data_IF_189141298703
#
_entry.id   IF_189141298703
#
_cell.length_a   1.000
_cell.length_b   1.000
_cell.length_c   1.000
_cell.angle_alpha   90.00
_cell.angle_beta   90.00
_cell.angle_gamma   90.00
#
_symmetry.space_group_name_H-M   'P 1'
#
loop_
_entity.id
_entity.type
_entity.pdbx_description
1 polymer ?
#
# COMPACT_ATOMS: atom_id res chain seq x y z
N UNK A 1 -21.86 -42.12 -26.57
CA UNK A 1 -21.84 -41.08 -24.90
C UNK A 1 -20.32 -40.54 -24.98
N UNK A 2 -20.20 -39.44 -25.82
CA UNK A 2 -18.62 -39.05 -26.12
C UNK A 2 -18.41 -38.24 -24.33
N UNK A 3 -17.30 -38.80 -23.36
CA UNK A 3 -16.55 -37.57 -22.67
C UNK A 3 -16.18 -36.20 -23.44
N UNK A 4 -17.21 -35.31 -23.00
CA UNK A 4 -16.82 -34.05 -22.96
C UNK A 4 -15.42 -33.55 -21.73
N UNK A 5 -14.13 -33.71 -22.64
CA UNK A 5 -12.84 -33.35 -22.65
C UNK A 5 -13.31 -31.93 -22.74
N UNK A 6 -13.39 -31.32 -20.50
CA UNK A 6 -12.68 -30.18 -20.61
C UNK A 6 -11.32 -29.71 -21.20
N UNK A 7 -11.08 -29.44 -22.35
CA UNK A 7 -9.34 -29.00 -22.85
C UNK A 7 -9.47 -28.14 -22.10
N UNK A 8 -8.61 -28.48 -20.63
CA UNK A 8 -7.66 -27.30 -20.13
C UNK A 8 -7.26 -26.09 -21.57
N UNK A 9 -7.78 -25.63 -21.90
CA UNK A 9 -7.55 -24.40 -22.26
C UNK A 9 -7.17 -23.27 -21.51
N UNK A 10 -5.70 -23.82 -21.34
CA UNK A 10 -4.94 -22.64 -20.54
C UNK A 10 -4.66 -21.97 -21.20
N UNK A 11 -5.90 -20.64 -20.97
CA UNK A 11 -5.47 -19.43 -21.45
C UNK A 11 -4.10 -18.83 -20.95
N UNK A 12 -3.01 -18.88 -21.70
CA UNK A 12 -1.92 -18.05 -21.41
C UNK A 12 -2.35 -16.32 -20.90
N UNK A 13 -2.46 -16.47 -19.64
CA UNK A 13 -2.66 -15.60 -18.65
C UNK A 13 -1.95 -14.79 -18.20
N UNK A 14 -1.28 -13.67 -18.53
CA UNK A 14 -0.18 -12.78 -18.49
C UNK A 14 -0.51 -13.06 -16.32
N UNK A 15 0.88 -12.68 -15.86
CA UNK A 15 1.10 -13.23 -14.46
C UNK A 15 -0.11 -12.04 -13.68
N UNK A 16 -0.03 -11.11 -14.04
CA UNK A 16 -0.61 -10.09 -13.27
C UNK A 16 -2.01 -9.97 -13.55
N UNK A 17 -2.85 -10.84 -14.78
CA UNK A 17 -4.19 -10.54 -14.82
C UNK A 17 -5.08 -12.21 -14.17
N UNK A 18 -3.80 -12.67 -13.04
CA UNK A 18 -4.33 -13.85 -12.48
C UNK A 18 -5.09 -13.44 -11.04
N UNK A 19 -6.93 -13.91 -11.13
CA UNK A 19 -7.41 -13.56 -9.96
C UNK A 19 -6.75 -13.54 -8.65
N UNK A 20 -6.05 -14.17 -8.02
CA UNK A 20 -5.15 -15.27 -6.67
C UNK A 20 -4.19 -13.94 -6.32
N UNK A 21 -3.35 -13.49 -7.78
CA UNK A 21 -1.99 -12.62 -7.65
C UNK A 21 -2.91 -11.41 -7.19
N UNK A 22 -3.63 -10.75 -8.27
CA UNK A 22 -4.55 -9.75 -7.56
C UNK A 22 -4.95 -9.62 -6.42
N UNK A 23 -5.45 -10.88 -5.84
CA UNK A 23 -6.06 -10.88 -4.69
C UNK A 23 -4.56 -10.91 -3.02
N UNK A 24 -3.56 -11.43 -3.36
CA UNK A 24 -2.61 -11.35 -3.10
C UNK A 24 -2.29 -9.77 -2.96
N UNK A 25 -1.95 -9.49 -3.56
CA UNK A 25 -1.22 -8.33 -3.76
C UNK A 25 -1.92 -6.87 -2.89
N UNK A 26 -3.11 -7.44 -3.30
CA UNK A 26 -4.32 -6.29 -2.79
C UNK A 26 -4.16 -6.66 -0.73
N UNK A 27 -3.98 -7.32 -0.68
CA UNK A 27 -3.76 -8.12 0.74
C UNK A 27 -2.34 -7.64 1.42
N UNK A 28 -1.45 -7.81 0.46
CA UNK A 28 -0.15 -7.38 0.85
C UNK A 28 -0.28 -5.86 1.12
N UNK A 29 -0.75 -4.97 0.24
CA UNK A 29 -0.91 -3.81 0.32
C UNK A 29 -2.01 -3.47 1.49
N UNK A 30 -2.90 -3.78 1.66
CA UNK A 30 -3.20 -3.26 2.93
C UNK A 30 -3.11 -3.57 4.24
N UNK A 31 -1.82 -4.63 3.96
CA UNK A 31 -1.03 -4.85 5.48
C UNK A 31 0.01 -4.32 5.79
N UNK A 32 0.71 -3.72 4.28
CA UNK A 32 1.71 -2.60 4.25
C UNK A 32 1.53 -1.28 4.72
N UNK A 33 -0.13 -0.64 4.27
CA UNK A 33 -0.76 0.22 4.70
C UNK A 33 -0.95 0.01 6.24
N UNK A 34 -1.70 -0.74 6.62
CA UNK A 34 -1.77 -0.87 8.39
C UNK A 34 -0.57 -0.67 9.05
N UNK A 35 0.64 -1.41 8.65
CA UNK A 35 1.88 -1.31 9.15
C UNK A 35 2.41 0.41 9.27
N UNK A 36 2.12 0.92 7.99
CA UNK A 36 2.56 2.36 7.87
C UNK A 36 1.37 3.40 9.02
N UNK A 37 0.48 3.12 8.97
CA UNK A 37 -0.72 3.43 10.29
C UNK A 37 0.27 3.29 11.46
N UNK A 38 0.52 2.24 11.71
CA UNK A 38 1.42 2.05 13.02
C UNK A 38 2.38 3.02 13.31
N UNK A 39 3.24 2.69 12.64
CA UNK A 39 4.68 4.23 12.21
C UNK A 39 4.55 5.41 12.30
N UNK A 40 3.48 5.81 11.98
CA UNK A 40 2.83 7.33 11.75
C UNK A 40 3.52 8.17 12.74
N UNK A 41 3.72 7.54 13.88
CA UNK A 41 3.50 8.67 15.35
C UNK A 41 4.95 8.43 15.37
N UNK A 42 6.02 7.85 14.84
CA UNK A 42 7.21 7.87 14.44
C UNK A 42 8.00 9.09 14.58
N UNK A 43 7.29 9.69 13.22
CA UNK A 43 7.34 10.46 12.43
C UNK A 43 6.66 11.94 12.82
N UNK A 44 5.88 11.71 13.21
CA UNK A 44 4.98 12.61 13.99
C UNK A 44 5.64 14.14 14.53
N UNK A 45 4.89 15.33 15.27
CA UNK A 45 5.50 15.93 16.15
C UNK A 45 5.68 15.06 17.51
N UNK A 46 4.80 14.82 18.35
CA UNK A 46 5.69 14.07 18.85
C UNK A 46 7.16 12.97 19.41
N UNK A 47 7.31 12.72 17.95
CA UNK A 47 9.11 12.32 17.70
C UNK A 47 9.69 13.31 17.53
N UNK A 48 9.47 14.83 16.95
CA UNK A 48 10.19 15.54 16.37
C UNK A 48 10.73 16.40 17.31
N UNK A 49 9.47 17.08 18.26
CA UNK A 49 9.59 18.13 19.01
C UNK A 49 9.65 17.51 20.53
N UNK A 50 8.80 16.23 20.69
CA UNK A 50 8.75 15.78 22.01
C UNK A 50 7.59 15.84 22.31
N UNK A 51 7.05 14.95 23.34
CA UNK A 51 5.50 14.84 23.76
C UNK A 51 4.76 16.25 24.69
N UNK A 52 5.87 17.07 24.85
CA UNK A 52 5.53 18.15 25.75
C UNK A 52 5.71 17.73 27.18
N UNK A 53 5.74 17.01 27.54
CA UNK A 53 6.50 16.33 28.73
C UNK A 53 7.91 16.82 29.25
N UNK A 54 8.18 17.78 30.23
CA UNK A 54 8.89 17.98 31.16
C UNK A 54 10.25 17.04 30.71
N UNK A 55 11.29 17.53 30.15
CA UNK A 55 12.27 16.66 29.56
C UNK A 55 12.33 15.34 28.84
N UNK A 56 11.17 15.28 27.62
CA UNK A 56 10.76 14.45 26.55
C UNK A 56 11.22 15.54 25.43
N UNK A 57 12.52 15.97 25.20
CA UNK A 57 13.55 16.12 24.03
C UNK A 57 13.14 15.36 22.93
N UNK A 58 13.66 15.44 21.46
CA UNK A 58 13.25 14.90 20.18
C UNK A 58 14.10 13.54 20.35
N UNK A 59 13.15 12.73 19.93
CA UNK A 59 13.60 11.37 19.40
C UNK A 59 15.36 11.64 18.70
N UNK A 60 16.19 10.96 19.91
CA UNK A 60 17.42 10.44 19.36
C UNK A 60 18.14 10.06 17.99
N UNK A 61 16.63 9.50 17.35
CA UNK A 61 17.01 9.04 16.05
C UNK A 61 15.97 9.61 14.92
N UNK A 62 15.59 10.80 15.33
CA UNK A 62 14.05 11.19 14.44
C UNK A 62 14.85 11.00 12.62
N UNK A 63 15.31 11.62 12.38
CA UNK A 63 15.98 11.84 10.80
C UNK A 63 16.13 10.42 10.02
N UNK A 64 16.68 8.80 11.28
CA UNK A 64 16.61 8.31 10.99
C UNK A 64 15.32 7.14 10.83
N UNK A 65 13.79 7.67 11.72
CA UNK A 65 13.05 7.34 11.46
C UNK A 65 12.15 8.02 10.43
N UNK A 66 12.09 9.00 9.86
CA UNK A 66 11.99 9.70 9.05
C UNK A 66 12.16 8.98 7.59
N UNK A 67 13.79 8.56 7.47
CA UNK A 67 13.89 8.06 5.84
C UNK A 67 13.33 6.54 6.09
N UNK A 68 13.02 5.80 7.37
CA UNK A 68 12.56 4.69 7.48
C UNK A 68 11.29 4.59 6.99
N UNK A 69 10.74 5.80 7.66
CA UNK A 69 8.64 5.28 7.33
C UNK A 69 8.77 6.15 5.92
N UNK A 70 9.42 7.19 5.17
CA UNK A 70 9.83 7.22 3.83
C UNK A 70 9.90 6.19 2.91
N UNK A 71 10.58 5.56 3.04
CA UNK A 71 10.83 4.31 2.44
C UNK A 71 9.29 3.17 2.69
N UNK A 72 9.35 2.99 3.60
CA UNK A 72 8.16 2.12 3.79
C UNK A 72 7.00 2.65 3.16
N UNK A 73 6.76 4.15 3.03
CA UNK A 73 5.62 4.36 2.48
C UNK A 73 5.62 4.15 0.89
N UNK A 74 6.63 4.38 0.35
CA UNK A 74 7.28 4.38 -1.41
C UNK A 74 7.22 2.47 -1.59
N UNK A 75 7.30 1.58 -0.59
CA UNK A 75 7.04 0.40 -0.86
C UNK A 75 5.76 -0.18 -0.75
N UNK A 76 5.12 0.74 -0.16
CA UNK A 76 3.44 0.91 0.23
C UNK A 76 3.11 1.39 -0.79
N UNK A 77 3.09 2.75 -1.41
CA UNK A 77 2.68 2.90 -2.86
C UNK A 77 3.38 2.05 -3.96
N UNK A 78 4.15 1.58 -3.98
CA UNK A 78 4.88 0.53 -5.42
C UNK A 78 3.69 -1.14 -5.12
N UNK A 79 3.39 -1.09 -4.00
CA UNK A 79 2.72 -2.44 -3.74
C UNK A 79 1.18 -2.16 -3.68
N UNK A 80 0.56 -0.64 -3.95
CA UNK A 80 -0.93 -0.33 -4.48
C UNK A 80 -0.76 0.06 -5.61
N UNK A 81 0.16 0.53 -6.74
CA UNK A 81 0.18 0.36 -8.44
C UNK A 81 0.31 -0.92 -8.43
N UNK A 82 0.87 -1.83 -7.98
CA UNK A 82 1.42 -3.21 -8.58
C UNK A 82 -0.68 -3.97 -8.47
N UNK A 83 -1.14 -3.71 -7.10
CA UNK A 83 -2.38 -4.59 -6.74
C UNK A 83 -3.39 -3.31 -7.83
N UNK A 84 -3.27 -2.09 -7.54
CA UNK A 84 -4.35 -1.26 -8.67
C UNK A 84 -3.87 -1.49 -10.22
N UNK A 85 -3.12 -2.25 -10.90
CA UNK A 85 -2.77 -2.54 -12.33
C UNK A 85 -2.78 -4.00 -12.33
N UNK A 86 -3.19 -4.72 -11.50
CA UNK A 86 -3.56 -6.51 -11.64
C UNK A 86 -4.63 -6.52 -11.42
N UNK A 87 -5.66 -5.41 -10.49
CA UNK A 87 -6.72 -5.70 -10.82
C UNK A 87 -7.40 -5.04 -11.89
N UNK A 88 -6.35 -4.23 -12.70
CA UNK A 88 -7.38 -3.41 -14.20
C UNK A 88 -6.67 -4.65 -15.14
N UNK A 89 -6.25 -5.56 -15.16
CA UNK A 89 -5.61 -6.62 -16.05
C UNK A 89 -6.11 -7.58 -16.09
N UNK A 90 -7.10 -8.02 -14.42
CA UNK A 90 -8.35 -9.04 -13.87
C UNK A 90 -9.97 -8.40 -15.00
N UNK A 91 -9.64 -7.03 -14.24
CA UNK A 91 -11.29 -7.00 -14.91
C UNK A 91 -11.14 -6.46 -16.55
N UNK A 92 -10.66 -6.56 -17.35
CA UNK A 92 -10.63 -6.49 -18.98
C UNK A 92 -10.52 -8.06 -19.49
N UNK A 93 -10.26 -8.95 -18.77
CA UNK A 93 -10.34 -9.78 -19.26
C UNK A 93 -11.63 -10.53 -18.66
N UNK A 94 -11.99 -10.66 -17.68
CA UNK A 94 -12.70 -11.56 -16.10
C UNK A 94 -14.23 -10.52 -15.93
N UNK A 95 -14.23 -9.17 -16.57
CA UNK A 95 -15.31 -7.85 -16.47
C UNK A 95 -16.12 -8.18 -15.14
N UNK A 96 -15.11 -8.16 -14.06
CA UNK A 96 -14.88 -8.26 -12.81
C UNK A 96 -15.71 -6.77 -12.32
N UNK A 97 -16.76 -7.01 -11.06
CA UNK A 97 -17.16 -5.28 -10.65
C UNK A 97 -15.55 -4.56 -10.31
N UNK A 98 -16.12 -3.26 -9.96
CA UNK A 98 -14.60 -2.45 -9.78
C UNK A 98 -15.16 -2.57 -8.17
N UNK A 99 -13.99 -3.16 -7.34
CA UNK A 99 -13.66 -3.08 -6.24
C UNK A 99 -12.93 -1.13 -5.84
N UNK A 100 -13.94 -0.62 -5.03
CA UNK A 100 -13.42 0.87 -4.87
C UNK A 100 -12.13 0.87 -3.38
N UNK A 101 -11.84 -0.58 -2.40
CA UNK A 101 -11.22 -0.08 -1.09
C UNK A 101 -9.44 0.18 -1.56
N UNK A 102 -9.34 -0.88 -2.35
CA UNK A 102 -7.65 -0.28 -2.93
C UNK A 102 -7.44 0.82 -3.50
N UNK A 103 -8.52 1.56 -4.01
CA UNK A 103 -8.30 2.86 -4.62
C UNK A 103 -7.96 3.59 -3.78
N UNK A 104 -9.08 3.34 -2.70
CA UNK A 104 -9.37 4.60 -1.68
C UNK A 104 -8.05 4.39 -0.42
N UNK A 105 -7.67 3.89 -0.64
CA UNK A 105 -6.16 3.19 0.44
C UNK A 105 -5.12 4.00 -0.42
N UNK A 106 -5.41 3.63 -1.79
CA UNK A 106 -3.90 3.94 -2.49
C UNK A 106 -4.18 5.66 -2.32
N UNK A 107 -5.57 6.37 -2.30
CA UNK A 107 -5.79 7.76 -2.64
C UNK A 107 -4.81 8.50 -0.70
N UNK A 108 -5.64 7.75 0.05
CA UNK A 108 -5.00 7.96 1.43
C UNK A 108 -3.60 7.70 1.58
N UNK A 109 -2.76 6.72 1.15
CA UNK A 109 -1.22 6.74 0.74
C UNK A 109 -0.41 7.81 0.36
N UNK A 110 -1.13 8.23 -1.25
CA UNK A 110 -0.60 9.30 -1.77
C UNK A 110 -0.91 10.44 -1.07
N UNK A 111 -2.08 11.05 -0.11
CA UNK A 111 -2.04 12.19 0.95
C UNK A 111 -0.81 12.48 1.74
N UNK A 112 -1.04 10.90 2.70
CA UNK A 112 0.15 10.81 3.19
C UNK A 112 1.49 10.94 3.06
N UNK A 113 2.30 10.88 2.09
CA UNK A 113 3.42 11.13 0.94
C UNK A 113 2.86 12.56 0.69
N UNK A 114 2.12 13.69 0.62
CA UNK A 114 1.87 14.65 0.37
C UNK A 114 2.09 15.25 1.75
N UNK A 115 1.95 14.97 2.99
CA UNK A 115 1.34 15.68 3.97
C UNK A 115 2.96 15.35 4.66
N UNK A 116 3.57 14.29 4.01
CA UNK A 116 5.23 13.91 4.74
C UNK A 116 6.24 15.00 3.83
N UNK A 117 6.25 15.32 2.64
CA UNK A 117 7.04 15.54 2.07
C UNK A 117 6.67 17.49 1.91
N UNK A 118 5.61 18.13 2.38
CA UNK A 118 5.24 19.42 2.48
C UNK A 118 5.83 19.70 3.97
N UNK A 119 5.64 18.55 4.39
CA UNK A 119 6.40 18.95 6.24
C UNK A 119 5.13 18.79 6.98
N UNK A 120 3.73 19.11 6.81
CA UNK A 120 2.29 19.22 7.60
C UNK A 120 2.68 17.69 8.76
N UNK A 121 3.30 17.13 8.42
CA UNK A 121 3.46 16.44 9.60
C UNK A 121 4.52 16.44 10.28
N UNK A 122 5.50 17.30 10.54
CA UNK A 122 6.80 17.50 10.93
C UNK A 122 6.34 19.06 11.74
N UNK A 123 5.56 20.01 11.57
CA UNK A 123 5.05 20.82 12.17
C UNK A 123 3.89 20.72 13.19
#
# INVERSE_FOLDING_TARGET
MKTTKKETEAVDRPFFAIPMVSQVLTVLFALAFYFQCMILPIVGPAAMKGSGSPGAGPAAHATQNFIAFLCMLLVTLALGVLALYSQKQVRALDNTPKSYFAKTLFVIAVLMLVALLTGLLKT
#
